data_IF_804790258144
#
_entry.id   IF_804790258144
#
_cell.length_a   1.000
_cell.length_b   1.000
_cell.length_c   1.000
_cell.angle_alpha   90.00
_cell.angle_beta   90.00
_cell.angle_gamma   90.00
#
_symmetry.space_group_name_H-M   'P 1'
#
loop_
_entity.id
_entity.type
_entity.pdbx_description
1 polymer ?
#
# COMPACT_ATOMS: atom_id res chain seq x y z
N UNK A 1 -12.24 -6.43 1.51
CA UNK A 1 -11.80 -5.50 0.79
C UNK A 1 -10.93 -4.14 0.84
N UNK A 2 -10.07 -4.14 0.02
CA UNK A 2 -8.73 -2.57 -0.01
C UNK A 2 -9.94 -1.35 0.32
N UNK A 3 -9.21 -0.93 1.69
CA UNK A 3 -9.90 0.53 1.58
C UNK A 3 -8.65 1.39 2.47
N UNK A 4 -9.12 2.36 3.02
CA UNK A 4 -7.95 3.49 2.98
C UNK A 4 -7.47 3.21 4.06
N UNK A 5 -8.28 2.89 5.53
CA UNK A 5 -7.80 2.03 6.75
C UNK A 5 -6.98 1.34 6.74
N UNK A 6 -6.88 0.31 5.51
CA UNK A 6 -6.21 -1.07 5.64
C UNK A 6 -5.01 -0.72 4.56
N UNK A 7 -5.30 -0.11 3.56
CA UNK A 7 -3.93 0.37 3.20
C UNK A 7 -2.84 1.23 4.04
N UNK A 8 -3.43 2.18 5.01
CA UNK A 8 -3.19 2.96 5.75
C UNK A 8 -2.28 1.83 7.20
N UNK A 9 -2.76 0.96 7.23
CA UNK A 9 -1.91 0.27 8.32
C UNK A 9 -0.68 -0.85 7.60
N UNK A 10 -0.66 -1.53 5.94
CA UNK A 10 0.29 -1.67 5.38
C UNK A 10 1.36 -0.80 4.93
N UNK A 11 1.04 0.39 5.17
CA UNK A 11 2.38 1.49 4.38
C UNK A 11 2.85 1.56 6.36
N UNK A 12 2.33 1.70 7.18
CA UNK A 12 2.80 1.99 8.35
C UNK A 12 3.77 0.70 8.73
N UNK A 13 3.23 -0.59 8.08
CA UNK A 13 4.27 -1.56 8.75
C UNK A 13 5.37 -2.09 7.72
N UNK A 14 5.11 -1.60 6.52
CA UNK A 14 6.31 -1.36 5.67
C UNK A 14 7.28 -0.57 5.63
N UNK A 15 6.72 1.08 6.16
CA UNK A 15 7.60 1.79 6.62
C UNK A 15 8.63 1.27 7.96
N UNK A 16 7.42 0.48 9.03
CA UNK A 16 8.59 0.55 10.18
C UNK A 16 9.49 -1.01 9.74
N UNK A 17 9.46 -1.40 8.92
CA UNK A 17 10.26 -2.61 8.06
C UNK A 17 11.49 -1.62 7.71
N UNK A 18 11.34 -0.87 7.08
CA UNK A 18 12.64 0.23 6.71
C UNK A 18 13.34 0.98 7.65
N UNK A 19 12.33 0.76 9.07
CA UNK A 19 12.96 1.83 10.48
C UNK A 19 12.85 3.21 10.01
N UNK A 20 11.97 3.76 9.01
CA UNK A 20 11.33 5.13 8.50
C UNK A 20 11.06 5.70 9.90
N UNK A 21 11.31 6.53 10.66
CA UNK A 21 10.15 8.07 11.03
C UNK A 21 8.91 8.05 9.90
N UNK A 22 7.81 8.57 10.51
CA UNK A 22 6.83 9.34 9.53
C UNK A 22 7.21 10.45 8.89
N UNK A 23 8.10 11.35 9.54
CA UNK A 23 8.56 12.40 8.99
C UNK A 23 9.39 11.98 7.81
N UNK A 24 9.76 11.00 7.69
CA UNK A 24 11.44 10.36 6.63
C UNK A 24 10.23 9.88 5.62
N UNK A 25 9.46 9.48 5.33
CA UNK A 25 8.56 8.71 4.88
C UNK A 25 7.63 9.75 3.94
N UNK A 26 7.22 10.95 4.76
CA UNK A 26 6.23 11.89 4.09
C UNK A 26 7.39 12.68 3.51
N UNK A 27 8.48 13.02 4.05
CA UNK A 27 9.34 13.87 3.40
C UNK A 27 9.59 12.92 2.03
N UNK A 28 10.18 11.76 1.58
CA UNK A 28 10.60 10.79 0.56
C UNK A 28 8.86 11.40 -0.70
N UNK A 29 7.96 10.82 0.18
CA UNK A 29 6.74 10.74 -0.90
C UNK A 29 6.19 12.50 -1.35
N UNK A 30 6.90 13.22 -0.32
CA UNK A 30 6.58 14.77 -0.42
C UNK A 30 5.23 15.38 -0.20
N UNK A 31 4.55 14.57 0.82
CA UNK A 31 3.26 15.31 1.59
C UNK A 31 3.82 15.36 3.16
N UNK A 32 2.98 16.04 3.52
CA UNK A 32 2.37 16.35 4.85
C UNK A 32 2.89 15.02 6.13
N UNK A 33 3.70 15.62 6.63
CA UNK A 33 3.53 14.83 7.96
C UNK A 33 2.24 14.48 8.68
N UNK A 34 1.21 14.91 8.60
CA UNK A 34 -0.28 15.39 9.32
C UNK A 34 -0.95 14.28 8.02
N UNK A 35 -0.91 14.28 7.08
CA UNK A 35 -1.67 13.50 5.79
C UNK A 35 -1.08 12.11 6.26
N UNK A 36 0.21 11.43 6.25
CA UNK A 36 0.84 10.25 6.49
C UNK A 36 0.21 9.80 8.17
N UNK A 37 0.52 10.55 9.28
CA UNK A 37 0.03 10.30 10.06
C UNK A 37 -1.18 9.73 10.38
N UNK A 38 -2.34 10.78 9.67
CA UNK A 38 -4.01 10.29 9.83
C UNK A 38 -3.91 9.21 8.58
N UNK A 39 -3.66 8.94 7.59
CA UNK A 39 -3.27 7.74 7.13
C UNK A 39 -2.90 6.26 7.75
N UNK A 40 -1.84 6.53 8.45
CA UNK A 40 -1.41 5.21 8.92
C UNK A 40 -2.55 4.78 10.83
N UNK A 41 -3.03 6.00 10.86
CA UNK A 41 -3.56 5.72 12.04
C UNK A 41 -5.40 5.80 11.87
N UNK A 42 -5.37 5.37 10.99
CA UNK A 42 -6.96 5.31 10.13
C UNK A 42 -7.55 6.66 10.16
N UNK A 43 -7.77 7.45 10.33
CA UNK A 43 -8.09 9.23 10.67
C UNK A 43 -7.91 9.92 9.18
N UNK A 44 -7.59 9.13 8.33
CA UNK A 44 -7.71 9.59 6.98
C UNK A 44 -9.49 9.02 6.49
N UNK A 45 -10.16 10.07 5.88
CA UNK A 45 -11.26 9.91 5.20
C UNK A 45 -11.23 9.99 4.16
N UNK A 46 -9.70 10.31 3.53
CA UNK A 46 -9.80 10.33 1.90
C UNK A 46 -8.35 10.48 1.65
N UNK A 47 -7.98 10.53 0.56
CA UNK A 47 -6.49 10.62 0.03
C UNK A 47 -6.32 10.18 -1.79
N UNK A 48 -5.93 11.71 -2.21
CA UNK A 48 -6.01 11.41 -3.81
C UNK A 48 -4.81 10.61 -3.87
N UNK A 49 -5.49 9.82 -5.19
CA UNK A 49 -4.84 8.57 -5.69
C UNK A 49 -3.03 8.85 -6.00
N UNK A 50 -2.93 10.16 -6.20
CA UNK A 50 -0.96 10.66 -6.25
C UNK A 50 -0.44 10.46 -5.41
N UNK A 51 -1.09 10.82 -4.18
CA UNK A 51 -0.47 10.73 -2.82
C UNK A 51 -0.34 9.16 -2.34
N UNK A 52 -1.36 8.84 -2.73
CA UNK A 52 -1.28 7.30 -2.55
C UNK A 52 0.13 6.46 -3.50
N UNK A 53 0.52 6.92 -4.53
CA UNK A 53 1.27 6.24 -5.63
C UNK A 53 2.91 7.08 -5.22
N UNK A 54 2.71 7.89 -4.67
CA UNK A 54 3.94 8.81 -4.00
C UNK A 54 4.81 7.88 -3.09
N UNK A 55 3.74 7.51 -1.75
CA UNK A 55 3.76 6.57 -0.59
C UNK A 55 4.46 5.51 -0.91
N UNK A 56 3.72 4.61 -2.33
CA UNK A 56 4.01 3.35 -2.55
C UNK A 56 5.70 3.24 -3.38
N UNK A 57 5.52 4.37 -4.05
CA UNK A 57 6.96 4.73 -4.67
C UNK A 57 8.07 4.64 -3.77
N UNK A 58 7.91 5.86 -2.58
CA UNK A 58 8.51 5.48 -1.94
C UNK A 58 9.20 4.68 -0.73
N UNK A 59 8.63 3.50 -0.69
CA UNK A 59 8.25 2.46 0.11
C UNK A 59 8.88 1.52 -1.16
N UNK A 60 9.05 1.55 -2.06
CA UNK A 60 9.41 0.37 -3.15
C UNK A 60 8.58 -0.43 -3.34
N UNK A 61 7.36 -0.14 -3.22
CA UNK A 61 5.90 -0.65 -3.46
C UNK A 61 4.98 -0.34 -4.81
N UNK A 62 4.42 -0.95 -5.28
CA UNK A 62 3.11 -0.93 -6.22
C UNK A 62 1.91 -1.29 -6.13
N UNK A 63 0.95 -0.60 -6.50
CA UNK A 63 -0.29 -1.40 -7.01
C UNK A 63 -0.82 -2.19 -8.19
N UNK A 64 -1.25 -3.28 -7.90
CA UNK A 64 -2.18 -3.92 -9.42
C UNK A 64 -3.22 -4.25 -9.40
N UNK A 65 -3.59 -3.91 -10.47
CA UNK A 65 -5.07 -4.13 -10.58
C UNK A 65 -5.23 -5.63 -11.39
N UNK A 66 -5.98 -5.81 -10.25
CA UNK A 66 -6.52 -7.44 -10.89
C UNK A 66 -8.07 -7.43 -10.56
N UNK A 67 -8.42 -8.68 -11.52
CA UNK A 67 -10.13 -8.99 -11.02
C UNK A 67 -10.23 -9.22 -9.67
N UNK A 68 -11.50 -8.77 -9.22
CA UNK A 68 -12.08 -8.95 -7.89
C UNK A 68 -12.09 -10.57 -8.22
N UNK A 69 -11.35 -11.31 -7.47
CA UNK A 69 -11.94 -12.95 -7.66
C UNK A 69 -13.20 -13.37 -6.44
N UNK A 70 -13.96 -13.38 -7.29
CA UNK A 70 -15.06 -14.44 -6.90
C UNK A 70 -14.97 -15.41 -7.36
N UNK A 71 -13.91 -16.27 -7.20
CA UNK A 71 -13.85 -17.58 -7.72
C UNK A 71 -13.10 -18.66 -8.93
N UNK A 72 -12.26 -17.20 -9.58
CA UNK A 72 -11.80 -17.46 -10.25
C UNK A 72 -9.94 -17.13 -10.64
N UNK A 73 -8.78 -17.98 -10.66
CA UNK A 73 -7.64 -18.00 -10.24
C UNK A 73 -7.25 -17.33 -11.35
N UNK A 74 -6.18 -16.44 -11.12
CA UNK A 74 -5.39 -15.76 -12.50
C UNK A 74 -4.51 -16.55 -13.19
N UNK A 75 -3.80 -16.26 -13.53
CA UNK A 75 -2.74 -16.85 -14.72
C UNK A 75 -1.48 -17.09 -13.99
N UNK A 76 -1.43 -16.35 -13.00
CA UNK A 76 -0.35 -16.26 -12.19
C UNK A 76 -0.38 -17.47 -11.19
N UNK A 77 -1.99 -17.30 -10.49
CA UNK A 77 -2.44 -18.49 -9.21
C UNK A 77 -2.07 -19.76 -9.85
N UNK A 78 -2.14 -19.81 -11.65
CA UNK A 78 -2.47 -21.11 -12.40
C UNK A 78 -0.88 -21.69 -12.64
N UNK A 79 -0.16 -20.78 -12.94
CA UNK A 79 1.53 -21.12 -13.15
C UNK A 79 1.77 -21.54 -11.84
N UNK A 80 1.85 -20.62 -10.94
CA UNK A 80 2.11 -21.27 -9.49
C UNK A 80 1.66 -22.61 -8.80
N UNK A 81 0.52 -23.13 -9.37
CA UNK A 81 -0.01 -24.29 -9.45
C UNK A 81 1.09 -25.13 -9.79
N UNK A 82 0.76 -25.19 -11.13
CA UNK A 82 1.52 -26.12 -12.37
C UNK A 82 3.02 -26.24 -11.84
N UNK A 83 3.44 -25.47 -11.02
CA UNK A 83 4.99 -25.86 -10.77
C UNK A 83 5.17 -26.13 -9.40
N UNK A 84 3.61 -26.52 -8.66
CA UNK A 84 3.82 -27.17 -7.52
C UNK A 84 3.33 -29.08 -8.07
N UNK A 85 3.16 -29.16 -8.76
CA UNK A 85 2.24 -30.63 -8.75
C UNK A 85 4.07 -31.52 -9.77
#
# INVERSE_FOLDING_TARGET
>A
MLDLHTLGQRIAEHRGAQRLTQAELARRARIGRSTLDALENGRASELGFGKVGRILAALGLTLKISETNRGRPTLEDLIAESERS
#
